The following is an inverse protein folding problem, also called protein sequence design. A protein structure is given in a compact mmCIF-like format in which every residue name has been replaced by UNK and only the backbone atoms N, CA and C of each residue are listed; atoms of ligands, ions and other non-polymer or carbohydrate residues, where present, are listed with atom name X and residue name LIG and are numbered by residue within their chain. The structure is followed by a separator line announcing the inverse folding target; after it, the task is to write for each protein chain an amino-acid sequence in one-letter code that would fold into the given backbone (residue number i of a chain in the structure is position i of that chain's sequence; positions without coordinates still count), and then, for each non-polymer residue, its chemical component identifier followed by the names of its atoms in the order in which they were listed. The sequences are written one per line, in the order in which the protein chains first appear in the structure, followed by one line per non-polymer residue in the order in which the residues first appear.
data_IF_536008897351
#
_entry.id   IF_536008897351
#
_cell.length_a   1.000
_cell.length_b   1.000
_cell.length_c   1.000
_cell.angle_alpha   90.00
_cell.angle_beta   90.00
_cell.angle_gamma   90.00
#
_symmetry.space_group_name_H-M   'P 1'
#
loop_
_entity.id
_entity.type
_entity.pdbx_description
1 polymer ?
#
# COMPACT_ATOMS: atom_id res chain seq x y z
N UNK A 1 4.71 -19.68 -19.55
CA UNK A 1 3.24 -19.01 -20.30
C UNK A 1 3.61 -18.45 -21.71
N UNK A 2 2.83 -18.44 -22.05
CA UNK A 2 3.34 -17.49 -23.81
C UNK A 2 3.10 -16.19 -23.63
N UNK A 3 3.83 -15.57 -24.57
CA UNK A 3 4.04 -14.17 -24.78
C UNK A 3 2.63 -14.17 -24.98
N UNK A 4 2.20 -12.97 -24.93
CA UNK A 4 0.75 -11.69 -25.52
C UNK A 4 1.51 -10.87 -26.17
N UNK A 5 0.47 -10.70 -27.06
CA UNK A 5 0.97 -9.59 -28.13
C UNK A 5 -0.96 -8.70 -27.82
N UNK A 6 -0.49 -7.49 -28.06
CA UNK A 6 -1.81 -6.56 -27.56
C UNK A 6 -1.19 -4.84 -28.23
N UNK A 7 -2.79 -4.66 -28.42
CA UNK A 7 -2.41 -2.98 -28.70
C UNK A 7 -2.53 -1.96 -27.49
N UNK A 8 -1.12 -1.52 -27.31
CA UNK A 8 -1.58 -0.60 -25.97
C UNK A 8 -2.02 0.81 -25.97
N UNK A 9 -3.24 1.62 -25.30
CA UNK A 9 -3.41 2.83 -25.74
C UNK A 9 -2.62 4.02 -24.63
N UNK A 10 -1.82 5.11 -25.07
CA UNK A 10 -1.71 5.87 -24.08
C UNK A 10 -2.21 6.86 -23.54
N UNK A 11 -1.65 7.41 -22.44
CA UNK A 11 -2.69 8.36 -21.41
C UNK A 11 -2.87 9.14 -22.36
N UNK A 12 -3.63 10.15 -21.85
CA UNK A 12 -3.95 11.32 -22.61
C UNK A 12 -3.39 12.67 -22.48
N UNK A 13 -2.46 12.83 -21.54
CA UNK A 13 -1.45 13.39 -21.18
C UNK A 13 -0.02 13.09 -22.23
N UNK A 14 0.22 12.30 -22.93
CA UNK A 14 0.66 11.90 -23.77
C UNK A 14 0.84 12.18 -25.45
N UNK A 15 -0.80 13.38 -25.15
CA UNK A 15 -1.10 13.99 -26.52
C UNK A 15 0.40 14.36 -27.11
N UNK A 16 0.77 14.32 -28.62
CA UNK A 16 1.45 14.78 -28.93
C UNK A 16 3.17 14.08 -29.11
N UNK A 17 2.88 13.10 -28.45
CA UNK A 17 4.08 12.43 -28.48
C UNK A 17 4.04 11.46 -29.56
N UNK A 18 4.85 11.40 -30.42
CA UNK A 18 5.03 10.48 -32.05
C UNK A 18 6.12 9.50 -31.46
N UNK A 19 6.91 9.25 -30.73
CA UNK A 19 7.54 8.28 -30.84
C UNK A 19 7.93 7.83 -29.16
N UNK A 20 8.37 6.65 -29.10
CA UNK A 20 8.29 6.30 -27.61
C UNK A 20 9.62 5.39 -27.64
N UNK A 21 10.56 5.23 -26.53
CA UNK A 21 11.42 4.66 -26.41
C UNK A 21 10.91 2.68 -25.42
N UNK A 22 11.15 1.42 -25.70
CA UNK A 22 10.82 0.23 -24.68
C UNK A 22 12.53 -0.06 -24.22
N UNK A 23 12.17 -0.27 -23.11
CA UNK A 23 12.47 -0.97 -22.37
C UNK A 23 12.12 -2.36 -21.71
N UNK A 24 13.29 -2.91 -21.18
CA UNK A 24 13.23 -4.46 -20.33
C UNK A 24 14.12 -4.24 -18.99
N UNK A 25 13.92 -4.91 -18.04
CA UNK A 25 14.97 -5.21 -16.95
C UNK A 25 16.20 -6.15 -18.03
N UNK A 26 17.27 -6.36 -17.32
CA UNK A 26 18.23 -6.86 -17.65
C UNK A 26 18.02 -8.42 -16.84
N UNK A 27 18.98 -9.58 -17.10
CA UNK A 27 18.29 -10.80 -16.22
C UNK A 27 18.58 -11.09 -15.10
N UNK A 28 19.39 -10.01 -14.02
CA UNK A 28 19.56 -10.02 -12.88
C UNK A 28 18.98 -8.92 -12.36
N UNK A 29 17.67 -8.20 -13.11
CA UNK A 29 17.16 -7.41 -12.11
C UNK A 29 17.90 -5.78 -12.15
N UNK A 30 19.09 -6.09 -12.28
CA UNK A 30 20.29 -4.76 -11.63
C UNK A 30 19.89 -3.10 -12.53
N UNK A 31 19.22 -3.97 -14.02
CA UNK A 31 19.05 -1.98 -14.47
C UNK A 31 18.48 -2.20 -15.64
N UNK A 32 18.22 -1.97 -16.81
CA UNK A 32 17.00 -1.45 -17.89
C UNK A 32 18.06 -1.73 -19.02
N UNK A 33 17.61 -2.51 -19.98
CA UNK A 33 18.13 -2.74 -21.66
C UNK A 33 17.27 -2.19 -22.53
N UNK A 34 17.78 -0.90 -23.39
CA UNK A 34 16.76 -0.77 -24.25
C UNK A 34 16.25 -2.17 -25.05
N UNK A 35 15.02 -2.00 -25.51
CA UNK A 35 14.73 -3.13 -26.24
C UNK A 35 13.95 -2.75 -27.96
N UNK A 36 14.01 -1.26 -27.77
CA UNK A 36 13.22 -0.48 -29.16
C UNK A 36 13.54 0.83 -28.84
N UNK A 37 14.40 1.16 -29.50
CA UNK A 37 13.80 3.16 -29.84
C UNK A 37 13.33 3.89 -31.02
N UNK A 38 12.85 5.37 -30.50
CA UNK A 38 12.01 5.77 -31.48
C UNK A 38 11.16 5.00 -31.98
N UNK A 39 10.39 4.08 -31.64
CA UNK A 39 9.07 3.72 -32.28
C UNK A 39 7.81 4.30 -32.49
N UNK A 40 7.46 4.64 -33.40
CA UNK A 40 6.71 5.30 -33.99
C UNK A 40 4.96 5.14 -33.09
N UNK A 41 4.61 6.16 -32.56
CA UNK A 41 2.69 5.69 -32.13
C UNK A 41 2.08 6.07 -33.19
N UNK A 42 1.05 5.56 -33.64
CA UNK A 42 -0.19 5.39 -34.38
C UNK A 42 -1.42 5.34 -33.62
N UNK A 43 -2.00 6.97 -33.98
CA UNK A 43 -3.53 7.26 -32.97
C UNK A 43 -3.22 7.26 -31.49
N UNK A 44 -2.50 7.35 -31.11
CA UNK A 44 -1.85 7.21 -29.08
C UNK A 44 -1.90 5.79 -28.97
N UNK A 45 -1.29 5.23 -29.71
CA UNK A 45 -1.52 3.43 -29.28
C UNK A 45 -0.23 2.71 -30.21
N UNK A 46 0.55 1.84 -29.61
CA UNK A 46 1.29 0.80 -29.93
C UNK A 46 0.91 -0.60 -29.83
N UNK A 47 1.11 -0.98 -31.36
CA UNK A 47 1.31 -2.84 -30.96
C UNK A 47 2.38 -3.36 -30.20
N UNK A 48 2.26 -3.89 -28.75
CA UNK A 48 3.27 -4.75 -28.62
C UNK A 48 2.93 -6.02 -28.64
N UNK A 49 4.40 -6.89 -28.78
CA UNK A 49 4.87 -7.92 -27.98
C UNK A 49 5.51 -8.37 -26.80
N UNK A 50 5.01 -8.76 -25.77
CA UNK A 50 5.82 -9.21 -24.41
C UNK A 50 5.96 -10.68 -24.25
N UNK A 51 7.58 -10.57 -24.37
CA UNK A 51 7.87 -11.99 -23.92
C UNK A 51 7.19 -12.66 -22.27
N UNK A 52 6.84 -14.07 -22.38
CA UNK A 52 6.38 -14.44 -21.02
C UNK A 52 7.51 -13.76 -19.83
N UNK A 53 7.10 -13.45 -18.46
CA UNK A 53 7.50 -12.81 -17.17
C UNK A 53 8.72 -12.22 -17.68
N UNK A 54 8.58 -10.85 -18.27
CA UNK A 54 9.15 -9.77 -18.60
C UNK A 54 8.33 -8.76 -18.70
N UNK A 55 8.56 -7.36 -17.87
CA UNK A 55 8.06 -6.59 -17.74
C UNK A 55 8.33 -5.57 -18.53
N UNK A 56 7.89 -4.81 -19.44
CA UNK A 56 8.18 -3.72 -20.46
C UNK A 56 8.25 -2.61 -19.68
N UNK A 57 9.15 -1.71 -19.69
CA UNK A 57 8.95 0.38 -19.47
C UNK A 57 8.37 0.78 -20.72
N UNK A 58 7.92 1.58 -21.52
CA UNK A 58 7.58 2.77 -22.39
C UNK A 58 7.59 4.06 -21.86
N UNK A 59 8.54 4.89 -22.52
CA UNK A 59 8.61 5.72 -22.41
C UNK A 59 8.31 7.02 -23.42
N UNK A 60 8.47 8.14 -23.38
CA UNK A 60 8.79 9.22 -25.25
C UNK A 60 9.85 9.27 -24.85
N UNK A 61 9.83 9.02 -26.17
CA UNK A 61 11.48 8.99 -26.95
C UNK A 61 12.93 9.94 -26.72
N UNK A 62 14.05 9.23 -25.98
CA UNK A 62 14.67 10.46 -25.78
C UNK A 62 14.67 11.13 -23.93
N UNK A 63 13.61 10.21 -23.42
CA UNK A 63 13.75 10.25 -21.71
C UNK A 63 15.11 9.45 -21.39
N UNK A 64 15.70 10.38 -20.54
CA UNK A 64 16.78 9.72 -19.87
C UNK A 64 16.64 8.78 -18.94
N UNK A 65 16.74 7.76 -19.31
CA UNK A 65 16.38 6.45 -17.96
C UNK A 65 17.52 6.21 -17.31
N UNK A 66 18.62 6.89 -17.44
CA UNK A 66 19.56 6.85 -16.59
C UNK A 66 19.71 7.72 -15.43
N UNK A 67 19.14 9.16 -15.28
CA UNK A 67 18.66 9.81 -14.28
C UNK A 67 17.78 9.25 -13.43
N UNK A 68 18.74 8.57 -12.65
CA UNK A 68 17.53 8.05 -11.41
C UNK A 68 17.93 9.51 -10.17
N UNK A 69 18.57 10.31 -10.58
CA UNK A 69 18.98 11.26 -9.63
C UNK A 69 17.92 12.05 -8.70
N UNK A 70 16.60 12.56 -9.76
CA UNK A 70 15.56 12.84 -8.85
C UNK A 70 15.16 12.51 -7.80
N UNK A 71 14.82 11.23 -7.87
CA UNK A 71 13.98 10.25 -7.11
C UNK A 71 15.30 9.87 -5.95
N UNK A 72 16.29 9.72 -6.39
CA UNK A 72 17.41 9.23 -5.40
C UNK A 72 18.01 10.64 -4.76
N UNK A 73 17.89 11.36 -5.37
CA UNK A 73 18.55 12.70 -4.61
C UNK A 73 18.11 13.40 -3.52
N UNK A 74 16.68 13.10 -3.44
CA UNK A 74 15.74 13.76 -2.80
C UNK A 74 16.48 12.90 -1.08
N UNK A 75 16.38 14.09 -0.14
CA UNK A 75 16.75 12.81 1.44
C UNK A 75 15.72 12.90 1.96
N UNK A 76 16.04 11.41 2.48
CA UNK A 76 14.59 10.66 3.05
C UNK A 76 14.11 11.63 3.71
N UNK A 77 12.71 11.65 3.82
CA UNK A 77 11.26 12.29 4.25
C UNK A 77 11.45 11.60 5.88
N UNK A 78 11.44 10.12 5.93
CA UNK A 78 11.55 9.29 6.82
C UNK A 78 11.89 7.85 7.04
N UNK A 79 11.71 7.88 8.22
CA UNK A 79 12.13 6.07 9.02
C UNK A 79 11.28 5.11 9.21
N UNK A 80 11.55 3.61 8.89
CA UNK A 80 10.99 2.92 9.41
C UNK A 80 11.02 1.71 9.69
N UNK A 81 10.97 0.97 10.85
CA UNK A 81 11.51 -0.89 11.16
C UNK A 81 9.75 -1.40 11.77
N UNK A 82 10.29 -2.71 11.47
CA UNK A 82 9.11 -3.84 11.89
C UNK A 82 9.55 -4.02 13.04
N UNK A 83 8.39 -3.93 13.93
CA UNK A 83 8.65 -4.00 15.68
C UNK A 83 8.12 -5.55 15.55
N UNK A 84 7.07 -5.84 15.62
CA UNK A 84 6.40 -7.02 16.16
C UNK A 84 5.11 -7.25 15.18
N UNK A 85 4.61 -8.34 14.53
CA UNK A 85 3.00 -9.15 14.75
C UNK A 85 2.58 -9.43 16.00
N UNK A 86 1.25 -8.56 16.82
CA UNK A 86 0.63 -9.33 17.42
C UNK A 86 -0.78 -9.65 16.98
N UNK A 87 -1.15 -11.20 17.65
CA UNK A 87 -2.41 -11.99 17.00
C UNK A 87 -2.94 -12.42 18.41
N UNK A 88 -2.06 -12.03 19.44
CA UNK A 88 -2.99 -12.61 20.60
C UNK A 88 -4.07 -10.87 21.18
N UNK A 89 -3.58 -10.16 20.90
CA UNK A 89 -4.97 -8.90 21.52
C UNK A 89 -6.36 -8.64 20.70
N UNK A 90 -6.36 -8.96 19.38
CA UNK A 90 -7.30 -9.52 18.56
C UNK A 90 -8.02 -7.93 18.86
N UNK A 91 -9.63 -7.64 18.98
CA UNK A 91 -10.17 -6.21 19.02
C UNK A 91 -9.74 -5.47 19.85
N UNK A 92 -8.94 -6.01 21.15
CA UNK A 92 -9.39 -5.90 22.75
C UNK A 92 -7.60 -4.45 22.68
N UNK A 93 -7.77 -3.86 21.99
CA UNK A 93 -6.92 -2.75 21.55
C UNK A 93 -6.96 -1.51 23.03
N UNK A 94 -7.84 -1.60 23.83
CA UNK A 94 -7.84 -0.62 24.86
C UNK A 94 -6.56 -1.10 25.86
N UNK A 95 -5.70 -0.27 26.16
CA UNK A 95 -5.08 -0.49 27.21
C UNK A 95 -3.50 -0.89 26.77
N UNK A 96 -3.57 -1.58 25.74
CA UNK A 96 -2.58 -1.77 24.26
C UNK A 96 -1.82 -1.00 23.68
N UNK A 97 -2.59 -0.91 22.68
CA UNK A 97 -2.77 0.21 21.62
C UNK A 97 -3.44 2.10 21.96
N UNK A 98 -2.68 2.96 20.91
CA UNK A 98 -3.61 3.92 21.00
C UNK A 98 -3.48 5.15 22.38
N UNK A 99 -2.30 4.65 23.25
CA UNK A 99 -2.36 5.61 24.26
C UNK A 99 -1.58 7.08 23.81
N UNK A 100 -0.97 7.54 22.63
CA UNK A 100 -0.85 8.54 21.98
C UNK A 100 -1.67 9.14 21.26
N UNK A 101 -2.92 8.16 20.46
CA UNK A 101 -3.86 8.79 19.46
C UNK A 101 -3.83 7.19 18.70
N UNK A 102 -5.42 7.28 18.03
CA UNK A 102 -5.64 6.37 17.36
C UNK A 102 -6.90 7.02 16.67
N UNK A 103 -6.65 6.51 15.25
CA UNK A 103 -8.05 5.92 14.29
C UNK A 103 -8.68 4.98 13.99
N UNK A 104 -10.14 4.75 14.72
CA UNK A 104 -10.87 3.76 14.46
C UNK A 104 -12.04 4.11 13.06
N UNK A 105 -11.12 3.19 11.97
CA UNK A 105 -11.79 3.96 10.68
C UNK A 105 -13.41 3.76 10.97
N UNK A 106 -14.18 5.15 10.37
CA UNK A 106 -15.41 5.62 10.37
C UNK A 106 -16.38 5.50 11.73
N UNK A 107 -15.65 5.18 12.68
CA UNK A 107 -16.18 5.56 13.95
C UNK A 107 -15.73 6.71 15.27
N UNK A 108 -14.30 6.80 15.33
CA UNK A 108 -13.84 7.98 16.23
C UNK A 108 -12.09 7.87 16.06
N UNK A 109 -12.14 9.10 15.85
CA UNK A 109 -10.40 9.78 15.43
C UNK A 109 -9.68 10.73 16.86
N UNK A 110 -8.79 10.64 17.52
CA UNK A 110 -8.10 11.36 18.03
C UNK A 110 -6.45 11.30 17.94
N UNK A 111 -5.96 11.82 16.91
CA UNK A 111 -4.89 11.93 16.79
C UNK A 111 -3.94 12.79 17.48
N UNK A 112 -1.89 12.31 17.98
CA UNK A 112 -1.25 12.95 18.27
C UNK A 112 -1.46 14.87 17.78
N UNK A 113 -0.86 15.72 18.79
CA UNK A 113 -1.13 17.23 17.80
C UNK A 113 0.03 16.57 16.92
N UNK A 114 0.94 16.42 16.72
CA UNK A 114 2.22 16.46 15.74
C UNK A 114 2.21 15.62 14.48
N UNK A 115 1.14 14.64 14.75
CA UNK A 115 0.59 13.73 13.72
C UNK A 115 -0.11 14.24 12.82
N UNK A 116 0.10 13.87 11.31
CA UNK A 116 -0.70 14.20 10.09
C UNK A 116 -1.19 12.99 9.73
N UNK A 117 -2.51 12.85 9.27
CA UNK A 117 -3.02 11.54 8.71
C UNK A 117 -3.63 11.56 7.69
N UNK A 118 -3.26 10.58 6.23
CA UNK A 118 -4.26 11.11 5.19
C UNK A 118 -4.52 9.98 4.03
N UNK A 119 -5.54 9.64 3.57
CA UNK A 119 -5.87 8.25 3.71
C UNK A 119 -6.26 8.48 2.11
N UNK A 120 -5.49 7.42 0.82
CA UNK A 120 -5.37 7.86 -0.80
C UNK A 120 -6.38 6.44 -1.52
N UNK A 121 -7.15 6.84 -1.92
CA UNK A 121 -8.02 5.81 -3.20
C UNK A 121 -8.53 4.60 -2.87
N UNK A 122 -9.17 4.96 -1.32
CA UNK A 122 -9.72 3.89 -0.66
C UNK A 122 -11.04 4.40 -0.77
N UNK A 123 -11.96 2.99 0.08
CA UNK A 123 -13.75 3.46 0.63
C UNK A 123 -13.76 3.08 1.89
N UNK A 124 -14.44 3.22 2.33
CA UNK A 124 -14.73 3.12 4.28
C UNK A 124 -15.98 2.31 3.84
N UNK A 125 -15.66 1.03 4.92
CA UNK A 125 -17.51 0.35 5.17
C UNK A 125 -17.52 -0.34 6.34
N UNK A 126 -18.38 -0.03 7.24
CA UNK A 126 -18.81 -0.45 8.18
C UNK A 126 -19.37 -1.45 8.11
N UNK A 127 -18.86 -2.76 8.45
CA UNK A 127 -19.29 -4.24 8.43
C UNK A 127 -20.86 -4.30 9.00
N UNK A 128 -20.23 -4.24 10.57
CA UNK A 128 -21.13 -4.29 12.20
C UNK A 128 -20.64 -3.27 12.58
N UNK A 129 -21.96 -2.73 13.35
CA UNK A 129 -21.82 -1.73 14.01
C UNK A 129 -22.24 -2.17 15.59
N UNK A 130 -22.43 -2.93 15.63
CA UNK A 130 -22.72 -3.63 17.32
C UNK A 130 -22.17 -5.77 17.08
N UNK A 131 -21.13 -5.75 16.70
CA UNK A 131 -20.37 -6.91 16.82
C UNK A 131 -20.29 -7.34 18.21
N UNK A 132 -20.19 -8.61 18.03
CA UNK A 132 -20.06 -8.80 19.45
C UNK A 132 -18.86 -10.45 19.38
N UNK A 133 -18.13 -10.12 18.28
CA UNK A 133 -17.24 -11.61 17.90
C UNK A 133 -15.61 -10.47 18.86
N UNK A 134 -15.20 -11.58 19.14
CA UNK A 134 -13.67 -10.92 19.72
C UNK A 134 -12.63 -10.08 18.97
N UNK A 135 -12.63 -10.65 17.75
CA UNK A 135 -11.77 -9.83 16.45
C UNK A 135 -12.48 -8.64 16.11
N UNK A 136 -13.66 -8.09 16.47
CA UNK A 136 -14.16 -6.86 16.10
C UNK A 136 -13.74 -5.42 16.92
N UNK A 137 -13.01 -4.36 16.56
CA UNK A 137 -12.73 -3.30 17.84
C UNK A 137 -13.31 -3.05 18.73
N UNK A 138 -12.89 -2.84 19.88
CA UNK A 138 -13.68 -2.34 21.11
C UNK A 138 -14.07 -0.66 20.76
N UNK A 139 -15.36 -0.47 20.94
CA UNK A 139 -15.78 0.67 20.33
C UNK A 139 -15.08 2.04 21.13
N UNK A 140 -14.68 2.96 21.18
CA UNK A 140 -13.89 4.23 22.42
C UNK A 140 -14.63 4.29 23.47
N UNK A 141 -16.33 4.24 23.08
CA UNK A 141 -16.86 4.88 24.19
C UNK A 141 -18.06 3.79 24.45
N UNK A 142 -18.13 3.51 25.74
CA UNK A 142 -19.64 2.62 25.95
C UNK A 142 -18.77 1.18 25.72
N UNK A 143 -19.68 0.20 26.00
CA UNK A 143 -19.69 -1.36 25.78
C UNK A 143 -20.20 -1.92 24.26
N UNK A 144 -19.37 -2.54 23.70
CA UNK A 144 -19.44 -2.87 22.42
C UNK A 144 -18.74 -2.85 21.66
N UNK A 145 -18.38 -3.27 20.16
CA UNK A 145 -17.69 -3.47 19.08
C UNK A 145 -17.95 -3.33 17.86
N UNK A 146 -17.09 -3.14 16.89
CA UNK A 146 -17.54 -2.56 15.57
C UNK A 146 -16.41 -3.13 14.63
N UNK A 147 -16.57 -3.61 13.49
CA UNK A 147 -16.53 -4.48 12.32
C UNK A 147 -16.54 -3.26 11.09
N UNK A 148 -15.45 -2.55 11.35
CA UNK A 148 -15.42 -1.04 9.84
C UNK A 148 -14.14 -1.89 8.94
N UNK A 149 -13.99 -1.27 7.98
CA UNK A 149 -12.37 -1.82 7.16
C UNK A 149 -12.46 -0.79 6.01
N UNK A 150 -11.59 0.02 5.59
CA UNK A 150 -10.91 0.91 4.84
C UNK A 150 -10.23 -0.39 3.75
N UNK A 151 -10.97 0.07 2.52
CA UNK A 151 -10.67 -1.27 1.29
C UNK A 151 -10.41 -0.20 0.02
N UNK A 152 -9.40 -0.90 -0.47
CA UNK A 152 -9.21 -0.31 -2.30
C UNK A 152 -9.27 -1.67 -3.17
N UNK A 153 -9.41 -1.14 -4.98
CA UNK A 153 -9.59 -2.44 -5.98
C UNK A 153 -7.80 -2.74 -5.47
N UNK A 154 -6.78 -1.96 -5.77
CA UNK A 154 -5.72 -2.86 -5.97
C UNK A 154 -4.66 -2.27 -4.54
N UNK A 155 -4.69 -1.28 -3.77
CA UNK A 155 -3.75 -0.73 -2.45
C UNK A 155 -4.54 0.32 -1.86
N UNK A 156 -4.30 0.44 -0.51
CA UNK A 156 -4.39 1.19 0.11
C UNK A 156 -3.07 2.44 0.42
N UNK A 157 -3.26 3.67 0.26
CA UNK A 157 -2.19 4.40 0.75
C UNK A 157 -3.13 5.19 1.99
N UNK A 158 -1.71 4.88 2.77
CA UNK A 158 -1.96 6.07 4.00
C UNK A 158 -0.47 6.84 4.56
N UNK A 159 -0.74 8.16 4.73
CA UNK A 159 0.14 8.76 4.99
C UNK A 159 0.16 9.42 6.35
N UNK A 160 1.48 9.34 6.52
CA UNK A 160 1.77 9.40 8.13
C UNK A 160 2.99 10.47 8.17
N UNK A 161 2.57 11.55 8.78
CA UNK A 161 3.56 12.58 9.33
C UNK A 161 3.81 12.11 10.66
N UNK A 162 4.96 12.15 11.89
CA UNK A 162 5.21 12.20 12.90
C UNK A 162 6.76 12.90 12.83
N UNK A 163 6.38 13.32 14.26
CA UNK A 163 7.89 14.43 14.53
C UNK A 163 9.02 13.98 15.34
N UNK A 164 8.41 12.64 15.81
CA UNK A 164 9.45 11.76 17.10
C UNK A 164 9.13 10.34 16.57
N UNK A 165 10.25 9.67 17.13
CA UNK A 165 10.15 8.13 16.96
C UNK A 165 8.99 7.90 17.45
N UNK A 166 8.02 7.32 16.90
CA UNK A 166 6.11 6.70 16.97
C UNK A 166 6.25 5.40 16.57
N UNK A 167 5.30 4.54 17.77
CA UNK A 167 5.15 3.24 17.27
C UNK A 167 3.81 3.27 16.60
N UNK A 168 4.09 2.94 15.14
CA UNK A 168 2.58 3.02 14.77
C UNK A 168 2.06 1.46 14.84
N UNK A 169 0.61 1.36 15.03
CA UNK A 169 0.02 0.00 14.69
C UNK A 169 -1.27 -0.23 13.66
N UNK A 170 -1.01 -0.80 12.69
CA UNK A 170 -2.12 -1.16 12.09
C UNK A 170 -2.77 -2.29 12.30
N UNK A 171 -4.31 -2.21 12.87
CA UNK A 171 -5.16 -2.98 12.70
C UNK A 171 -5.52 -3.61 11.80
N UNK A 172 -5.81 -4.86 11.42
CA UNK A 172 -6.29 -6.28 10.14
C UNK A 172 -6.55 -7.29 10.64
N UNK A 173 -8.44 -7.43 10.56
CA UNK A 173 -8.93 -8.36 10.35
C UNK A 173 -9.81 -8.63 9.20
N UNK A 174 -9.53 -10.45 8.60
CA UNK A 174 -10.31 -10.57 7.79
C UNK A 174 -11.27 -11.13 7.98
N UNK A 175 -12.81 -10.09 8.39
CA UNK A 175 -13.99 -10.35 8.84
C UNK A 175 -15.40 -11.39 7.91
N UNK A 176 -14.24 -11.56 7.12
CA UNK A 176 -15.13 -11.94 5.66
C UNK A 176 -14.82 -13.62 5.92
N UNK A 177 -13.75 -14.35 6.38
CA UNK A 177 -13.29 -15.31 6.53
C UNK A 177 -12.51 -15.68 4.98
N UNK A 178 -12.19 -15.03 4.21
CA UNK A 178 -11.61 -15.51 2.98
C UNK A 178 -10.20 -15.47 2.88
N UNK A 179 -9.44 -15.85 3.91
CA UNK A 179 -8.23 -16.16 3.40
C UNK A 179 -7.16 -15.19 2.79
N UNK A 180 -7.41 -14.14 3.03
CA UNK A 180 -6.85 -13.10 2.86
C UNK A 180 -5.43 -12.83 3.00
N UNK A 181 -4.64 -12.11 2.14
CA UNK A 181 -3.09 -11.91 2.00
C UNK A 181 -2.72 -10.53 1.31
N UNK A 182 -2.15 -10.12 2.87
CA UNK A 182 -1.69 -8.98 1.75
C UNK A 182 -0.38 -8.24 2.35
N UNK A 183 0.29 -7.23 1.47
CA UNK A 183 1.82 -6.78 1.23
C UNK A 183 1.66 -5.76 2.20
N UNK A 184 2.19 -5.45 3.44
CA UNK A 184 2.37 -4.26 3.99
C UNK A 184 3.67 -3.36 3.93
N UNK A 185 3.78 -2.43 2.92
CA UNK A 185 4.89 -1.80 2.58
C UNK A 185 5.04 -0.66 3.99
N UNK A 186 6.15 0.09 4.01
CA UNK A 186 6.21 1.23 4.54
C UNK A 186 6.91 1.82 3.63
N UNK A 187 6.98 3.22 2.50
CA UNK A 187 7.55 3.89 1.96
C UNK A 187 8.08 5.50 2.49
N UNK A 188 9.27 5.29 2.33
CA UNK A 188 9.96 7.18 2.11
C UNK A 188 8.79 7.84 1.66
N UNK A 189 8.51 8.96 1.28
CA UNK A 189 7.62 9.90 0.67
C UNK A 189 8.79 10.39 -0.13
N UNK A 190 9.98 10.65 0.32
CA UNK A 190 10.70 11.64 -0.91
C UNK A 190 11.19 10.44 -1.78
N UNK A 191 11.72 9.76 -1.25
CA UNK A 191 13.01 8.73 -2.26
C UNK A 191 11.97 7.19 -3.26
N UNK A 192 11.06 7.32 -2.35
CA UNK A 192 10.05 6.39 -2.64
C UNK A 192 10.71 4.77 -2.76
N UNK A 193 11.83 4.83 -1.69
CA UNK A 193 12.27 3.64 -1.40
C UNK A 193 11.13 2.78 -0.26
N UNK A 194 11.13 1.53 -0.18
CA UNK A 194 10.21 1.27 0.71
C UNK A 194 11.39 0.82 2.12
N UNK A 195 11.05 1.42 3.25
CA UNK A 195 11.93 1.30 4.33
C UNK A 195 11.85 -0.01 5.31
N UNK A 196 10.35 -0.92 5.27
CA UNK A 196 10.14 -1.75 5.41
C UNK A 196 9.12 -2.58 4.87
N UNK A 197 8.53 -3.84 5.06
CA UNK A 197 7.81 -4.61 4.35
C UNK A 197 7.49 -5.77 5.02
N UNK A 198 5.99 -6.12 5.17
CA UNK A 198 5.42 -7.44 5.64
C UNK A 198 4.70 -7.81 4.95
N UNK A 199 4.65 -9.39 4.71
CA UNK A 199 3.64 -10.16 4.11
C UNK A 199 2.39 -10.92 5.42
N UNK A 200 1.72 -10.42 5.12
CA UNK A 200 0.95 -10.69 6.35
C UNK A 200 -0.11 -11.80 5.70
N UNK A 201 -0.49 -12.47 6.65
CA UNK A 201 -1.35 -14.06 6.37
C UNK A 201 -1.94 -14.34 7.30
N UNK A 202 -3.32 -14.99 7.18
CA UNK A 202 -3.83 -15.84 8.64
C UNK A 202 -4.10 -14.09 9.74
N UNK A 203 -4.78 -13.99 9.23
CA UNK A 203 -4.99 -12.39 10.20
C UNK A 203 -7.26 -12.75 10.59
N UNK A 204 -8.17 -13.69 10.24
CA UNK A 204 -9.17 -13.56 10.72
C UNK A 204 -9.71 -13.56 12.15
N UNK A 205 -8.82 -13.94 12.91
CA UNK A 205 -8.90 -13.16 13.91
C UNK A 205 -8.20 -11.84 14.77
N UNK A 206 -8.34 -11.44 13.77
CA UNK A 206 -7.57 -10.12 13.71
C UNK A 206 -5.98 -9.50 14.39
N UNK A 207 -5.13 -8.69 13.66
CA UNK A 207 -3.89 -8.84 13.94
C UNK A 207 -3.39 -7.15 14.05
N UNK A 208 -2.44 -6.77 14.93
CA UNK A 208 -1.71 -5.93 14.82
C UNK A 208 -0.13 -5.84 13.95
N UNK A 209 0.21 -5.21 13.39
CA UNK A 209 1.71 -4.89 12.71
C UNK A 209 2.01 -3.67 13.17
N UNK A 210 3.14 -3.39 14.13
CA UNK A 210 3.74 -2.55 14.68
C UNK A 210 5.01 -2.23 13.66
N UNK A 211 5.10 -0.52 14.10
CA UNK A 211 6.37 -0.33 13.03
C UNK A 211 7.10 0.73 13.61
N UNK A 212 8.26 1.14 14.02
CA UNK A 212 8.73 2.04 14.58
C UNK A 212 8.87 3.40 13.48
N UNK A 213 8.37 4.32 13.37
CA UNK A 213 8.25 5.48 12.44
C UNK A 213 8.53 6.60 12.80
N UNK A 214 9.62 7.22 11.90
CA UNK A 214 9.72 8.82 12.03
C UNK A 214 9.98 9.48 10.89
N UNK A 215 8.85 11.10 10.87
CA UNK A 215 9.35 11.69 9.65
C UNK A 215 8.04 11.68 8.60
N UNK A 216 8.33 11.43 7.47
CA UNK A 216 7.05 11.40 6.68
C UNK A 216 7.44 9.99 5.66
N UNK A 217 5.99 8.99 5.94
CA UNK A 217 5.98 8.05 5.83
C UNK A 217 4.98 7.67 4.54
N UNK A 218 4.47 6.59 3.83
CA UNK A 218 3.25 6.31 3.40
C UNK A 218 2.95 4.64 3.54
N UNK A 219 2.17 4.01 4.50
CA UNK A 219 1.81 2.70 4.31
C UNK A 219 1.28 2.49 3.09
N UNK A 220 1.82 1.45 2.00
CA UNK A 220 0.63 0.87 1.16
C UNK A 220 0.39 -0.17 1.79
N UNK A 221 -0.58 -0.87 2.06
CA UNK A 221 -1.42 -2.29 1.58
C UNK A 221 -1.45 -2.85 0.55
N UNK A 222 -1.36 -3.94 -0.14
CA UNK A 222 -1.89 -3.83 -1.62
C UNK A 222 -2.20 -5.96 -1.34
N UNK A 223 -3.13 -6.53 -1.76
CA UNK A 223 -3.45 -7.37 -2.07
C UNK A 223 -2.30 -8.31 -2.59
N UNK A 224 -1.95 -9.52 -2.11
CA UNK A 224 -1.21 -10.58 -2.83
C UNK A 224 -1.56 -11.78 -3.69
N UNK A 225 -2.78 -11.89 -3.68
CA UNK A 225 -3.61 -13.03 -4.18
C UNK A 225 -4.90 -12.76 -4.69
N UNK A 226 -5.23 -12.88 -5.93
CA UNK A 226 -6.51 -12.77 -6.49
C UNK A 226 -6.94 -14.99 -6.42
N UNK A 227 -8.47 -14.74 -5.33
CA UNK A 227 -8.67 -16.11 -5.65
C UNK A 227 -9.03 -16.96 -7.31
N UNK A 228 -9.32 -18.04 -7.35
CA UNK A 228 -9.56 -18.77 -8.61
C UNK A 228 -10.55 -18.47 -8.82
N UNK A 229 -11.30 -17.84 -8.36
CA UNK A 229 -12.41 -17.39 -9.06
C UNK A 229 -13.03 -16.33 -9.58
N UNK A 230 -11.72 -15.46 -9.56
CA UNK A 230 -11.76 -13.78 -10.22
C UNK A 230 -12.12 -12.81 -9.07
N UNK A 231 -12.82 -13.41 -8.43
CA UNK A 231 -13.59 -12.19 -7.31
C UNK A 231 -12.09 -12.01 -6.41
N UNK A 232 -12.01 -10.49 -6.67
CA UNK A 232 -11.23 -9.20 -5.77
C UNK A 232 -10.92 -9.81 -4.53
N UNK A 233 -10.52 -10.35 -3.68
CA UNK A 233 -10.34 -9.66 -2.31
C UNK A 233 -9.30 -8.76 -2.64
N UNK A 234 -9.84 -7.47 -1.26
CA UNK A 234 -9.78 -6.12 -1.42
C UNK A 234 -8.82 -6.32 -0.03
N UNK A 235 -7.89 -5.22 -0.14
CA UNK A 235 -6.95 -4.81 0.85
C UNK A 235 -7.67 -4.49 2.00
N UNK A 236 -7.51 -5.00 3.15
CA UNK A 236 -8.49 -4.34 4.58
C UNK A 236 -7.75 -3.71 5.44
N UNK A 237 -7.45 -2.51 6.01
CA UNK A 237 -7.48 -2.15 7.56
C UNK A 237 -8.15 -1.54 8.55
N UNK A 238 -8.42 -1.44 9.37
CA UNK A 238 -9.43 -1.37 10.26
C UNK A 238 -9.58 -0.20 11.63
N UNK A 239 -8.23 0.06 11.46
CA UNK A 239 -7.87 0.86 12.54
C UNK A 239 -5.86 1.36 12.45
N UNK A 240 -5.65 2.61 12.86
CA UNK A 240 -4.53 3.03 12.78
C UNK A 240 -4.37 3.32 14.22
N UNK A 241 -3.03 3.30 14.97
CA UNK A 241 -2.59 3.22 16.87
C UNK A 241 -0.95 3.50 16.88
N UNK A 242 -1.19 5.02 17.91
CA UNK A 242 0.01 5.84 17.71
C UNK A 242 0.27 5.33 19.40
N UNK A 243 1.88 5.02 19.99
CA UNK A 243 2.26 4.85 21.47
C UNK A 243 3.72 5.71 20.78
N UNK A 244 3.96 5.04 22.24
CA UNK A 244 5.55 5.87 22.15
C UNK A 244 5.96 4.65 21.75
N UNK A 245 7.26 4.70 20.97
CA UNK A 245 8.63 3.45 20.80
C UNK A 245 9.27 2.71 22.59
#
# INVERSE_FOLDING_TARGET
MKGRTGIWHFPREWTGIEKVDIYTFNEDFTGLRLLEQGRKINKNQIYLSQEPDRAQIIVPAGTDMTDRSTIYSNPPSGTATFICKDVETHGNWKRKYGKKGYDIFGHSSKLPKTCMLSYIGDSLKVLDNNSTRPVSLQKVEGKGRIEVVRTSVLHQLIDVTVEENTKVSLYFADYKEKNCQEVVDVIDVNTKRILASYLLNNFEEGVYLSFGVSGNVQFRITRFFYDHYGNPDYPVCSAIFFDKE
#
